data_IF_200510225579
#
_entry.id   IF_200510225579
#
_cell.length_a   1.000
_cell.length_b   1.000
_cell.length_c   1.000
_cell.angle_alpha   90.00
_cell.angle_beta   90.00
_cell.angle_gamma   90.00
#
_symmetry.space_group_name_H-M   'P 1'
#
loop_
_entity.id
_entity.type
_entity.pdbx_description
1 polymer ?
#
# COMPACT_ATOMS: atom_id res chain seq x y z
N UNK A 1 -57.47 -22.50 -43.83
CA UNK A 1 -56.78 -21.43 -42.10
C UNK A 1 -55.49 -22.03 -42.59
N UNK A 2 -54.67 -20.93 -42.60
CA UNK A 2 -53.19 -20.96 -43.46
C UNK A 2 -51.87 -20.92 -42.41
N UNK A 3 -51.12 -22.41 -42.98
CA UNK A 3 -49.97 -22.40 -41.77
C UNK A 3 -48.69 -21.96 -42.50
N UNK A 4 -48.69 -21.03 -42.44
CA UNK A 4 -47.38 -20.37 -42.87
C UNK A 4 -47.03 -19.21 -41.95
N UNK A 5 -46.83 -19.52 -40.75
CA UNK A 5 -45.88 -19.15 -39.58
C UNK A 5 -45.03 -19.70 -39.39
N UNK A 6 -44.20 -20.31 -40.38
CA UNK A 6 -43.36 -21.04 -39.79
C UNK A 6 -41.85 -19.91 -39.68
N UNK A 7 -41.41 -19.65 -38.52
CA UNK A 7 -40.34 -18.35 -38.19
C UNK A 7 -39.17 -19.01 -38.69
N UNK A 8 -38.98 -17.80 -39.81
CA UNK A 8 -37.43 -17.67 -40.55
C UNK A 8 -36.79 -17.34 -39.03
N UNK A 9 -35.94 -18.57 -38.73
CA UNK A 9 -34.94 -18.37 -37.86
C UNK A 9 -33.27 -18.08 -38.57
N UNK A 10 -32.99 -17.04 -38.44
CA UNK A 10 -32.12 -16.37 -39.15
C UNK A 10 -30.98 -17.62 -38.77
N UNK A 11 -30.74 -17.83 -39.68
CA UNK A 11 -29.15 -18.93 -39.53
C UNK A 11 -27.90 -17.51 -39.75
N UNK A 12 -27.40 -17.34 -38.09
CA UNK A 12 -26.37 -17.05 -37.81
C UNK A 12 -25.00 -17.42 -38.73
N UNK A 13 -24.69 -17.01 -39.79
CA UNK A 13 -23.85 -17.47 -40.90
C UNK A 13 -22.27 -17.02 -39.80
N UNK A 14 -21.93 -18.15 -39.35
CA UNK A 14 -20.78 -18.34 -38.57
C UNK A 14 -19.08 -17.91 -39.40
N UNK A 15 -19.31 -17.65 -40.39
CA UNK A 15 -18.75 -17.75 -41.51
C UNK A 15 -17.84 -15.86 -42.02
N UNK A 16 -19.28 -14.91 -41.36
CA UNK A 16 -19.09 -13.86 -40.95
C UNK A 16 -18.64 -13.60 -39.53
N UNK A 17 -18.66 -13.89 -38.61
CA UNK A 17 -18.20 -13.74 -37.10
C UNK A 17 -16.53 -14.02 -37.24
N UNK A 18 -15.52 -14.92 -38.31
CA UNK A 18 -14.93 -15.37 -38.32
C UNK A 18 -14.26 -14.58 -39.49
N UNK A 19 -13.76 -12.97 -39.45
CA UNK A 19 -13.23 -12.17 -40.38
C UNK A 19 -11.91 -12.22 -39.35
N UNK A 20 -10.75 -12.66 -40.37
CA UNK A 20 -9.71 -12.35 -39.84
C UNK A 20 -9.32 -11.19 -38.67
N UNK A 21 -9.05 -10.57 -37.64
CA UNK A 21 -9.37 -9.46 -36.90
C UNK A 21 -7.86 -8.28 -37.85
N UNK A 22 -8.59 -7.38 -37.74
CA UNK A 22 -8.34 -6.27 -38.61
C UNK A 22 -6.27 -6.19 -37.91
N UNK A 23 -5.46 -5.43 -38.44
CA UNK A 23 -4.24 -5.46 -37.54
C UNK A 23 -5.03 -4.29 -35.95
N UNK A 24 -5.69 -3.20 -36.04
CA UNK A 24 -5.89 -2.67 -34.86
C UNK A 24 -6.05 -3.44 -33.95
N UNK A 25 -7.49 -4.45 -34.21
CA UNK A 25 -8.28 -5.23 -33.26
C UNK A 25 -7.18 -6.13 -32.86
N UNK A 26 -5.91 -6.73 -33.07
CA UNK A 26 -5.21 -7.81 -32.87
C UNK A 26 -4.27 -6.97 -31.84
N UNK A 27 -3.59 -5.93 -32.01
CA UNK A 27 -2.57 -4.87 -31.40
C UNK A 27 -3.61 -4.79 -29.71
N UNK A 28 -5.05 -4.08 -29.67
CA UNK A 28 -5.69 -3.53 -28.93
C UNK A 28 -5.97 -4.84 -28.13
N UNK A 29 -6.27 -6.26 -28.39
CA UNK A 29 -6.42 -7.50 -28.08
C UNK A 29 -5.15 -7.85 -27.31
N UNK A 30 -3.79 -7.26 -27.92
CA UNK A 30 -2.77 -8.14 -27.01
C UNK A 30 -2.25 -6.91 -26.11
N UNK A 31 -2.90 -5.51 -26.63
CA UNK A 31 -2.47 -4.86 -25.22
C UNK A 31 -3.45 -5.38 -24.01
N UNK A 32 -5.13 -5.83 -24.18
CA UNK A 32 -5.95 -6.17 -22.99
C UNK A 32 -5.04 -7.23 -22.34
N UNK A 33 -4.61 -8.46 -23.28
CA UNK A 33 -4.07 -9.56 -23.21
C UNK A 33 -2.36 -9.28 -22.02
N UNK A 34 -1.90 -8.39 -22.32
CA UNK A 34 -0.72 -7.94 -21.47
C UNK A 34 -1.06 -7.06 -20.04
N UNK A 35 -1.96 -5.64 -20.58
CA UNK A 35 -2.68 -5.42 -19.43
C UNK A 35 -3.15 -6.58 -18.15
N UNK A 36 -3.75 -7.82 -18.73
CA UNK A 36 -4.28 -8.42 -17.81
C UNK A 36 -3.24 -9.26 -17.25
N UNK A 37 -2.34 -9.77 -17.60
CA UNK A 37 -1.41 -10.45 -17.26
C UNK A 37 -0.70 -9.26 -16.10
N UNK A 38 -0.04 -8.41 -16.72
CA UNK A 38 0.79 -7.46 -15.42
C UNK A 38 -0.17 -6.79 -14.16
N UNK A 39 -1.83 -7.38 -14.33
CA UNK A 39 -2.26 -7.19 -12.78
C UNK A 39 -2.82 -8.57 -12.36
N UNK A 40 -2.32 -9.75 -13.47
CA UNK A 40 -2.51 -10.79 -12.44
C UNK A 40 -1.04 -11.39 -12.19
N UNK A 41 -0.28 -11.07 -12.61
CA UNK A 41 1.18 -11.73 -12.43
C UNK A 41 2.30 -10.65 -12.66
N UNK A 42 2.54 -9.74 -11.97
CA UNK A 42 3.55 -8.30 -12.13
C UNK A 42 4.89 -8.87 -11.88
N UNK A 43 5.29 -9.90 -10.87
CA UNK A 43 6.48 -10.16 -11.18
C UNK A 43 7.18 -10.72 -12.89
N UNK A 44 5.89 -11.14 -14.05
CA UNK A 44 6.67 -11.10 -15.25
C UNK A 44 6.97 -9.69 -15.61
N UNK A 45 6.92 -8.86 -14.94
CA UNK A 45 7.58 -7.22 -15.58
C UNK A 45 9.17 -8.00 -15.15
N UNK A 46 10.16 -7.28 -15.74
CA UNK A 46 11.71 -7.27 -15.92
C UNK A 46 11.48 -5.80 -14.76
N UNK A 47 12.68 -6.69 -13.66
CA UNK A 47 12.89 -5.08 -12.53
C UNK A 47 14.24 -5.10 -12.55
N UNK A 48 15.14 -5.30 -13.55
CA UNK A 48 16.47 -4.82 -14.05
C UNK A 48 16.62 -3.16 -14.78
N UNK A 49 17.88 -2.75 -14.15
CA UNK A 49 17.73 -1.71 -14.73
C UNK A 49 16.69 -0.31 -14.70
N UNK A 50 15.70 -0.04 -15.41
CA UNK A 50 15.09 1.19 -14.67
C UNK A 50 13.74 0.73 -13.66
N UNK A 51 14.14 -0.28 -12.93
CA UNK A 51 12.88 -1.21 -12.08
C UNK A 51 11.81 -0.89 -12.70
N UNK A 52 11.51 -1.08 -13.62
CA UNK A 52 9.91 -0.44 -14.54
C UNK A 52 9.02 -2.03 -13.70
N UNK A 53 9.15 -3.20 -12.93
CA UNK A 53 8.69 -4.51 -12.33
C UNK A 53 8.34 -3.17 -11.05
N UNK A 54 8.88 -2.93 -10.14
CA UNK A 54 8.68 -2.06 -9.62
C UNK A 54 7.33 -0.73 -9.60
N UNK A 55 8.00 -0.30 -10.75
CA UNK A 55 6.89 0.38 -10.80
C UNK A 55 5.41 0.17 -11.31
N UNK A 56 5.60 -0.83 -12.17
CA UNK A 56 3.89 -1.89 -12.35
C UNK A 56 3.62 -2.25 -11.28
N UNK A 57 4.21 -2.50 -10.35
CA UNK A 57 3.59 -2.78 -8.92
C UNK A 57 3.25 -2.07 -8.00
N UNK A 58 4.34 -1.11 -8.09
CA UNK A 58 3.96 0.19 -7.13
C UNK A 58 2.32 0.74 -7.42
N UNK A 59 2.39 0.86 -9.33
CA UNK A 59 0.85 1.48 -9.71
C UNK A 59 -0.02 0.28 -10.26
N UNK A 60 0.10 -0.47 -10.40
CA UNK A 60 -0.55 -1.75 -10.33
C UNK A 60 -2.21 -1.81 -10.29
N UNK A 61 -2.94 -1.53 -9.45
CA UNK A 61 -4.30 -0.91 -9.40
C UNK A 61 -4.60 0.00 -10.60
N UNK A 62 -3.96 1.10 -10.89
CA UNK A 62 -4.20 1.96 -12.33
C UNK A 62 -3.58 1.67 -13.58
N UNK A 63 -3.59 0.07 -13.35
CA UNK A 63 -3.50 -0.39 -14.93
C UNK A 63 -4.98 -1.19 -15.44
N UNK A 64 -6.24 -0.85 -14.85
CA UNK A 64 -7.07 -0.95 -15.59
C UNK A 64 -7.51 0.24 -15.73
N UNK A 65 -6.85 1.33 -15.50
CA UNK A 65 -7.55 2.69 -16.79
C UNK A 65 -6.96 2.44 -17.82
N UNK A 66 -6.28 1.34 -18.52
CA UNK A 66 -6.27 0.84 -19.90
C UNK A 66 -7.27 0.62 -20.51
N UNK A 67 -8.20 -0.02 -20.29
CA UNK A 67 -9.22 -0.29 -20.45
C UNK A 67 -10.41 0.94 -21.46
N UNK A 68 -10.03 1.94 -20.35
CA UNK A 68 -11.07 3.22 -20.99
C UNK A 68 -10.69 3.73 -22.30
N UNK A 69 -9.64 3.76 -22.67
CA UNK A 69 -9.23 4.18 -24.09
C UNK A 69 -9.29 2.66 -25.08
N UNK A 70 -8.98 1.69 -24.57
CA UNK A 70 -9.45 0.11 -25.76
C UNK A 70 -11.24 0.43 -25.96
N UNK A 71 -12.06 0.69 -24.58
CA UNK A 71 -13.37 0.37 -24.59
C UNK A 71 -13.77 1.66 -25.44
N UNK A 72 -13.36 2.84 -25.76
CA UNK A 72 -13.57 4.16 -26.77
C UNK A 72 -13.21 3.93 -27.87
N UNK A 73 -11.93 2.76 -28.26
CA UNK A 73 -11.30 2.56 -29.50
C UNK A 73 -12.21 1.61 -29.90
N UNK A 74 -13.11 0.45 -29.25
CA UNK A 74 -13.95 -0.76 -29.63
C UNK A 74 -15.39 0.14 -30.47
N UNK A 75 -15.73 0.94 -29.68
CA UNK A 75 -16.84 2.07 -29.61
C UNK A 75 -16.98 2.64 -31.25
N UNK A 76 -15.88 3.69 -31.14
CA UNK A 76 -15.72 4.23 -32.61
C UNK A 76 -15.40 3.18 -34.18
N UNK A 77 -14.90 2.18 -33.70
CA UNK A 77 -14.52 1.04 -34.40
C UNK A 77 -15.41 0.21 -34.72
N UNK A 78 -16.76 0.30 -33.62
CA UNK A 78 -17.86 -0.60 -33.99
C UNK A 78 -17.41 -2.25 -33.94
N UNK A 79 -16.37 -2.60 -33.08
CA UNK A 79 -16.14 -3.81 -32.87
C UNK A 79 -15.83 -4.34 -31.81
N UNK A 80 -17.10 -5.25 -31.67
CA UNK A 80 -17.64 -6.22 -30.99
C UNK A 80 -16.18 -7.28 -30.14
N UNK A 81 -15.56 -7.23 -30.74
CA UNK A 81 -14.20 -8.65 -31.08
C UNK A 81 -13.01 -7.70 -29.58
N UNK A 82 -12.95 -6.29 -29.77
CA UNK A 82 -12.65 -5.69 -29.00
C UNK A 82 -12.82 -5.32 -27.71
N UNK A 83 -14.11 -5.15 -27.93
CA UNK A 83 -14.92 -4.99 -26.90
C UNK A 83 -14.94 -6.20 -25.74
N UNK A 84 -15.05 -7.43 -26.27
CA UNK A 84 -14.96 -8.38 -25.48
C UNK A 84 -13.82 -8.97 -25.07
N UNK A 85 -12.50 -8.34 -25.55
CA UNK A 85 -11.28 -8.72 -25.00
C UNK A 85 -10.54 -7.32 -23.90
N UNK A 86 -11.51 -6.79 -24.09
CA UNK A 86 -11.19 -5.43 -22.67
C UNK A 86 -11.70 -5.98 -21.66
N UNK A 87 -12.92 -6.86 -21.53
CA UNK A 87 -13.56 -8.08 -20.48
C UNK A 87 -12.42 -8.24 -19.39
N UNK A 88 -11.22 -9.07 -20.43
CA UNK A 88 -10.50 -9.77 -19.51
C UNK A 88 -9.47 -8.83 -18.56
N UNK A 89 -8.84 -8.01 -18.80
CA UNK A 89 -8.60 -7.01 -17.94
C UNK A 89 -9.25 -6.67 -16.83
N UNK A 90 -10.66 -6.17 -16.70
CA UNK A 90 -11.35 -6.08 -15.91
C UNK A 90 -12.14 -6.64 -14.85
N UNK A 91 -11.98 -8.25 -15.49
CA UNK A 91 -12.44 -9.34 -14.73
C UNK A 91 -11.30 -9.77 -14.02
N UNK A 92 -9.94 -9.72 -14.19
CA UNK A 92 -8.82 -9.95 -13.66
C UNK A 92 -8.55 -8.86 -12.47
N UNK A 93 -8.64 -7.56 -13.14
CA UNK A 93 -8.88 -6.27 -12.40
C UNK A 93 -9.93 -6.69 -10.99
N UNK A 94 -10.70 -7.17 -10.88
CA UNK A 94 -12.14 -7.01 -9.99
C UNK A 94 -11.59 -8.09 -9.37
N UNK A 95 -11.17 -8.99 -9.99
CA UNK A 95 -10.84 -10.43 -9.36
C UNK A 95 -9.51 -9.99 -8.27
N UNK A 96 -8.26 -9.23 -8.15
CA UNK A 96 -7.36 -8.62 -7.30
C UNK A 96 -7.66 -7.89 -6.85
N UNK A 97 -8.71 -6.64 -7.28
CA UNK A 97 -8.81 -5.67 -6.04
C UNK A 97 -10.59 -5.28 -5.32
N UNK A 98 -11.52 -6.12 -6.44
CA UNK A 98 -12.75 -6.35 -5.42
C UNK A 98 -12.86 -7.04 -4.43
N UNK A 99 -11.99 -7.01 -3.59
CA UNK A 99 -12.37 -7.32 -2.21
C UNK A 99 -13.53 -7.28 -1.25
N UNK A 100 -14.36 -7.20 -0.56
CA UNK A 100 -15.14 -6.74 0.34
C UNK A 100 -14.68 -6.68 1.34
N UNK A 101 -14.12 -5.47 2.13
CA UNK A 101 -13.46 -5.28 3.56
C UNK A 101 -15.39 -5.49 4.17
N UNK A 102 -15.06 -6.63 4.98
CA UNK A 102 -16.56 -7.28 5.77
C UNK A 102 -15.81 -6.32 7.02
N UNK A 103 -16.82 -6.18 8.03
CA UNK A 103 -16.78 -5.21 9.50
C UNK A 103 -16.07 -6.58 10.06
N UNK A 104 -14.72 -6.72 10.03
CA UNK A 104 -14.49 -7.65 11.30
C UNK A 104 -13.96 -7.09 12.57
N UNK A 105 -14.81 -7.63 13.37
CA UNK A 105 -14.55 -7.26 14.66
C UNK A 105 -12.79 -7.07 15.07
N UNK A 106 -12.49 -6.52 16.07
CA UNK A 106 -10.84 -5.84 16.37
C UNK A 106 -10.61 -5.61 17.78
N UNK A 107 -9.59 -5.67 17.94
CA UNK A 107 -9.61 -5.74 19.81
C UNK A 107 -8.56 -4.11 19.76
N UNK A 108 -7.98 -4.30 18.75
CA UNK A 108 -6.97 -2.61 18.61
C UNK A 108 -6.77 -1.54 17.89
N UNK A 109 -7.31 -0.41 17.64
CA UNK A 109 -6.81 0.19 16.50
C UNK A 109 -5.27 1.05 16.78
N UNK A 110 -4.92 1.52 15.75
CA UNK A 110 -3.11 1.78 15.61
C UNK A 110 -3.36 3.06 14.68
N UNK A 111 -2.67 3.76 14.42
CA UNK A 111 -2.45 5.20 13.69
C UNK A 111 -0.97 4.91 13.14
N UNK A 112 -0.64 5.09 12.34
CA UNK A 112 0.45 5.22 11.33
C UNK A 112 0.23 7.00 10.51
N UNK A 113 1.37 7.85 10.53
CA UNK A 113 1.40 8.68 9.83
C UNK A 113 2.69 9.45 10.38
N UNK A 114 3.01 9.68 8.78
CA UNK A 114 4.61 10.68 8.35
C UNK A 114 4.43 12.35 8.16
N UNK A 115 4.60 12.73 9.30
CA UNK A 115 3.92 14.42 9.72
C UNK A 115 4.76 15.03 9.01
N UNK A 116 5.25 14.75 7.91
CA UNK A 116 6.86 15.65 7.10
C UNK A 116 7.55 16.93 7.85
N UNK A 117 8.51 16.84 7.84
CA UNK A 117 9.51 17.31 8.45
C UNK A 117 9.02 19.39 8.03
N UNK A 118 8.69 19.10 7.28
CA UNK A 118 8.53 20.59 6.90
C UNK A 118 7.34 21.29 7.52
N UNK A 119 6.42 20.45 7.84
CA UNK A 119 4.96 20.64 8.43
C UNK A 119 5.03 21.74 9.35
N UNK A 120 4.14 22.65 9.34
CA UNK A 120 3.99 24.19 9.90
C UNK A 120 3.21 24.13 11.17
N UNK A 121 2.26 23.01 11.65
CA UNK A 121 1.65 23.10 12.36
C UNK A 121 1.11 22.10 13.52
N UNK A 122 2.32 21.20 14.07
CA UNK A 122 2.30 20.40 14.34
C UNK A 122 1.47 19.81 15.23
N UNK A 123 0.91 21.34 16.44
CA UNK A 123 -0.24 21.10 17.62
C UNK A 123 -1.63 20.63 16.44
N UNK A 124 -1.64 21.45 16.12
CA UNK A 124 -3.19 20.87 15.01
C UNK A 124 -2.93 19.01 14.49
N UNK A 125 -2.06 18.81 14.27
CA UNK A 125 -2.07 17.03 14.00
C UNK A 125 -2.02 16.20 15.03
N UNK A 126 -1.07 16.96 16.05
CA UNK A 126 -1.58 16.27 17.62
C UNK A 126 -2.48 16.56 17.97
N UNK A 127 -3.50 16.83 17.96
CA UNK A 127 -5.09 17.29 18.54
C UNK A 127 -5.55 15.74 17.59
N UNK A 128 -5.80 16.36 15.97
CA UNK A 128 -6.47 15.40 15.05
C UNK A 128 -5.69 13.76 15.58
N UNK A 129 -4.34 13.32 15.98
CA UNK A 129 -4.18 12.17 16.18
C UNK A 129 -4.48 11.81 17.26
N UNK A 130 -4.89 12.79 18.63
CA UNK A 130 -5.20 12.18 20.09
C UNK A 130 -6.66 11.72 20.12
N UNK A 131 -7.26 12.98 19.02
CA UNK A 131 -8.92 12.41 18.46
C UNK A 131 -9.04 10.96 17.79
N UNK A 132 -8.27 10.44 17.08
CA UNK A 132 -8.26 9.03 16.88
C UNK A 132 -8.70 8.05 17.47
N UNK A 133 -8.37 8.61 19.27
CA UNK A 133 -8.48 7.34 20.51
C UNK A 133 -7.84 6.32 20.02
N UNK A 134 -7.11 6.09 18.90
CA UNK A 134 -5.83 4.89 18.59
C UNK A 134 -4.69 4.33 19.99
N UNK A 135 -4.73 3.06 19.98
CA UNK A 135 -3.57 2.41 21.24
C UNK A 135 -2.59 2.93 20.98
N UNK A 136 -2.08 2.60 20.00
CA UNK A 136 -0.62 3.02 19.54
C UNK A 136 -0.70 4.33 18.25
N UNK A 137 0.16 5.20 17.99
CA UNK A 137 0.48 5.64 17.01
C UNK A 137 2.04 6.30 16.63
N UNK A 138 2.55 6.09 15.65
CA UNK A 138 3.60 5.58 14.84
C UNK A 138 3.81 6.71 14.42
N UNK A 139 4.93 7.66 14.00
CA UNK A 139 5.00 8.79 13.66
C UNK A 139 6.16 8.65 13.24
N UNK A 140 6.45 9.23 11.67
CA UNK A 140 7.53 9.47 10.73
C UNK A 140 7.89 10.81 10.42
N UNK A 141 9.02 11.47 9.79
CA UNK A 141 9.77 12.53 10.00
C UNK A 141 9.54 13.70 11.09
N UNK A 142 9.79 13.35 12.14
CA UNK A 142 9.08 14.12 13.30
C UNK A 142 10.81 15.11 14.02
N UNK A 143 10.34 16.00 13.74
CA UNK A 143 11.92 16.84 13.95
C UNK A 143 12.06 16.96 15.73
N UNK A 144 12.60 17.52 15.79
CA UNK A 144 13.03 18.02 17.51
C UNK A 144 12.06 18.76 18.72
N UNK A 145 11.94 20.00 17.24
CA UNK A 145 10.68 20.81 17.76
C UNK A 145 9.54 20.19 17.25
N UNK A 146 9.12 19.89 16.69
CA UNK A 146 7.79 18.83 16.23
C UNK A 146 6.98 18.04 17.80
N UNK A 147 8.40 17.20 18.10
CA UNK A 147 8.53 16.23 19.15
C UNK A 147 7.95 17.32 20.40
N UNK A 148 8.66 18.56 20.84
CA UNK A 148 8.10 18.99 21.70
C UNK A 148 6.91 19.70 21.49
N UNK A 149 6.10 19.84 20.69
CA UNK A 149 4.59 20.13 20.77
C UNK A 149 3.91 18.55 20.69
N UNK A 150 4.44 18.10 20.01
CA UNK A 150 3.38 16.36 20.08
C UNK A 150 3.31 16.08 21.46
N UNK A 151 4.34 15.88 22.33
CA UNK A 151 4.18 15.94 23.47
C UNK A 151 3.47 16.65 24.54
N UNK A 152 3.63 17.66 24.22
CA UNK A 152 2.65 18.86 24.85
C UNK A 152 1.16 18.25 24.89
N UNK A 153 0.73 17.60 23.65
CA UNK A 153 -0.51 17.38 23.39
C UNK A 153 -0.78 15.99 23.75
N UNK A 154 0.15 15.06 23.82
CA UNK A 154 -0.39 13.72 24.03
C UNK A 154 0.27 12.93 24.78
N UNK A 155 0.92 13.75 26.14
CA UNK A 155 1.12 13.26 26.89
C UNK A 155 -0.06 12.73 28.43
N UNK A 156 -1.44 13.16 28.09
CA UNK A 156 -2.11 12.91 29.16
C UNK A 156 -2.79 11.30 28.57
N UNK A 157 -3.24 11.31 26.95
CA UNK A 157 -3.92 10.31 26.39
C UNK A 157 -2.59 9.47 26.22
N UNK A 158 -1.79 8.94 25.97
CA UNK A 158 -0.59 8.73 25.45
C UNK A 158 0.77 8.78 26.52
N UNK A 159 0.40 8.31 27.63
CA UNK A 159 1.44 8.18 28.70
C UNK A 159 3.30 7.32 28.52
N UNK A 160 3.35 6.78 27.52
CA UNK A 160 3.94 6.20 27.21
C UNK A 160 4.85 6.31 25.82
N UNK A 161 6.08 6.65 25.66
CA UNK A 161 6.81 7.15 24.57
C UNK A 161 7.97 6.95 24.08
N UNK A 162 8.25 6.47 23.06
CA UNK A 162 9.28 5.81 22.65
C UNK A 162 9.80 6.48 21.31
N UNK A 163 10.93 6.70 21.11
CA UNK A 163 11.57 7.24 19.66
C UNK A 163 13.07 6.59 19.14
N UNK A 164 13.55 6.99 17.85
CA UNK A 164 15.12 6.95 17.49
C UNK A 164 14.91 7.86 16.04
N UNK A 165 15.94 8.66 16.47
CA UNK A 165 15.88 9.89 15.50
C UNK A 165 14.99 10.52 15.02
N UNK A 166 14.01 10.36 13.89
CA UNK A 166 13.04 10.70 13.14
C UNK A 166 11.91 10.16 13.75
N UNK A 167 11.99 9.20 14.06
CA UNK A 167 10.75 7.95 13.94
C UNK A 167 9.89 7.94 15.92
N UNK A 168 9.11 8.11 15.78
CA UNK A 168 8.41 8.18 17.37
C UNK A 168 7.46 6.92 17.40
N UNK A 169 6.98 6.47 18.32
CA UNK A 169 5.68 5.52 18.66
C UNK A 169 4.72 6.28 20.63
N UNK A 170 3.56 6.63 19.96
CA UNK A 170 2.97 6.85 21.45
C UNK A 170 2.30 5.78 21.54
N UNK A 171 1.97 5.92 22.75
CA UNK A 171 0.98 4.14 23.77
C UNK A 171 0.57 4.75 24.83
N UNK A 172 -0.82 4.26 24.81
CA UNK A 172 -1.76 3.75 26.12
C UNK A 172 -1.16 3.23 26.89
N UNK A 173 -0.04 1.90 26.40
CA UNK A 173 -0.15 0.95 27.33
C UNK A 173 1.58 0.73 27.79
N UNK A 174 2.12 0.63 28.46
CA UNK A 174 3.43 0.59 29.10
C UNK A 174 4.14 0.04 27.55
N UNK A 175 5.44 0.67 27.62
CA UNK A 175 6.81 -0.01 26.52
C UNK A 175 7.31 -0.15 27.21
N UNK A 176 8.40 -1.34 26.95
CA UNK A 176 9.48 -1.85 27.15
C UNK A 176 10.49 -2.05 26.02
N UNK A 177 11.40 -2.32 26.45
CA UNK A 177 12.73 -2.95 25.26
C UNK A 177 12.76 -2.09 24.31
N UNK A 178 12.84 -0.97 24.41
CA UNK A 178 12.89 0.60 23.50
C UNK A 178 14.13 0.14 23.13
N UNK A 179 14.43 -0.04 21.59
CA UNK A 179 15.80 0.04 20.87
C UNK A 179 15.82 0.57 19.39
N UNK A 180 16.50 0.89 19.41
CA UNK A 180 17.07 1.32 17.80
C UNK A 180 17.06 0.33 17.14
N UNK A 181 16.49 0.03 16.18
CA UNK A 181 16.62 -0.82 14.84
C UNK A 181 17.47 -0.06 13.60
N UNK A 182 18.66 -0.71 12.99
CA UNK A 182 19.52 -0.25 11.90
C UNK A 182 18.86 -0.57 11.08
N UNK A 183 18.41 0.24 10.12
CA UNK A 183 17.93 -0.41 8.88
C UNK A 183 18.57 0.39 7.82
N UNK A 184 19.47 1.69 8.03
CA UNK A 184 20.67 2.18 7.18
C UNK A 184 20.87 1.27 5.71
N UNK A 185 20.73 2.18 4.80
CA UNK A 185 21.33 1.36 4.02
C UNK A 185 22.40 1.79 3.53
N UNK A 186 23.31 1.38 2.95
CA UNK A 186 24.55 1.60 2.70
C UNK A 186 24.97 2.91 1.69
N UNK A 187 25.56 3.60 1.67
CA UNK A 187 26.20 4.53 0.84
C UNK A 187 25.04 5.92 1.72
N UNK A 188 24.65 5.82 3.08
CA UNK A 188 23.67 6.79 3.78
C UNK A 188 24.64 7.04 4.92
N UNK A 189 25.03 8.69 5.04
CA UNK A 189 26.03 8.73 6.11
C UNK A 189 25.20 7.88 7.75
N UNK A 190 26.27 8.17 8.63
CA UNK A 190 25.83 7.52 9.87
C UNK A 190 24.63 9.10 10.26
N UNK A 191 24.14 8.65 11.00
CA UNK A 191 23.08 9.43 12.08
C UNK A 191 21.91 9.06 11.65
N UNK A 192 21.82 8.76 10.61
CA UNK A 192 20.48 8.46 9.67
C UNK A 192 19.26 7.30 10.46
N UNK A 193 19.38 7.38 11.50
CA UNK A 193 18.04 7.21 12.49
C UNK A 193 16.64 7.29 12.18
N UNK A 194 16.11 5.56 11.16
CA UNK A 194 14.60 5.92 11.10
C UNK A 194 14.18 4.43 10.78
N UNK A 195 14.60 3.62 12.43
CA UNK A 195 13.84 2.44 12.78
C UNK A 195 13.73 2.39 14.16
N UNK A 196 12.63 2.12 14.62
CA UNK A 196 12.34 1.57 16.19
C UNK A 196 12.15 0.58 16.61
N UNK A 197 12.11 -0.59 17.73
CA UNK A 197 11.77 -1.35 18.13
C UNK A 197 11.10 -0.91 19.64
N UNK A 198 9.93 -1.47 20.12
CA UNK A 198 9.89 -1.42 21.81
C UNK A 198 8.49 -2.72 21.74
N UNK A 199 8.38 -3.22 22.93
CA UNK A 199 7.60 -3.88 23.41
C UNK A 199 6.45 -3.19 24.13
N UNK A 200 5.02 -3.21 23.34
CA UNK A 200 3.52 -3.18 23.76
C UNK A 200 3.35 -3.91 24.78
N UNK A 201 2.62 -3.91 25.69
CA UNK A 201 1.65 -4.37 26.55
C UNK A 201 0.64 -4.30 26.55
N UNK A 202 0.04 -4.68 25.51
CA UNK A 202 -1.45 -4.40 24.80
C UNK A 202 -2.43 -5.75 26.06
N UNK A 203 -3.44 -5.46 26.03
CA UNK A 203 -4.58 -5.70 26.22
C UNK A 203 -4.56 -7.76 26.64
N UNK A 204 -4.24 -7.83 25.20
CA UNK A 204 -4.12 -9.23 24.48
C UNK A 204 -2.72 -9.56 24.99
N UNK A 205 -1.46 -9.01 25.28
CA UNK A 205 -0.14 -10.01 25.65
C UNK A 205 0.73 -8.52 24.94
N UNK A 206 2.32 -9.35 25.33
CA UNK A 206 3.76 -8.14 24.88
C UNK A 206 3.32 -8.73 23.11
N UNK A 207 3.55 -7.35 22.56
CA UNK A 207 3.15 -7.09 20.99
C UNK A 207 5.36 -6.45 20.86
N UNK A 208 5.68 -6.91 19.71
CA UNK A 208 6.83 -6.30 19.60
C UNK A 208 6.26 -4.93 18.56
N UNK A 209 6.37 -3.91 18.52
CA UNK A 209 6.05 -2.73 17.74
C UNK A 209 7.23 -2.35 17.07
N UNK A 210 7.32 -2.50 15.67
CA UNK A 210 8.01 -1.78 14.77
C UNK A 210 7.83 -0.49 14.00
N UNK A 211 8.38 0.74 14.35
CA UNK A 211 8.49 1.69 13.85
C UNK A 211 9.29 2.50 12.39
N UNK A 212 9.37 2.02 11.38
CA UNK A 212 10.39 2.42 10.28
C UNK A 212 9.75 3.21 9.41
N UNK A 213 11.30 3.96 8.58
CA UNK A 213 10.58 5.16 7.70
C UNK A 213 12.30 4.95 6.68
N UNK A 214 11.78 4.14 5.90
CA UNK A 214 12.57 3.77 4.44
C UNK A 214 12.34 4.77 3.55
N UNK A 215 14.02 4.56 2.80
CA UNK A 215 14.19 5.68 1.66
C UNK A 215 12.98 6.16 0.70
N UNK A 216 13.19 7.14 0.56
CA UNK A 216 11.75 7.97 -0.56
C UNK A 216 12.75 7.57 -1.88
N UNK A 217 11.62 6.61 -2.67
CA UNK A 217 11.85 6.21 -4.25
C UNK A 217 11.78 7.64 -4.88
N UNK A 218 12.55 7.66 -5.50
CA UNK A 218 12.31 9.06 -6.80
C UNK A 218 12.44 8.57 -7.89
N UNK A 219 11.97 9.19 -9.36
CA UNK A 219 11.44 8.98 -10.40
C UNK A 219 13.54 9.89 -11.15
N UNK A 220 13.91 9.08 -11.83
CA UNK A 220 15.44 9.63 -12.42
C UNK A 220 15.26 9.32 -13.64
N UNK A 221 16.30 9.76 -14.73
CA UNK A 221 16.41 9.39 -16.05
C UNK A 221 16.90 7.92 -16.47
N UNK A 222 17.17 7.47 -14.99
CA UNK A 222 17.85 6.02 -15.23
C UNK A 222 16.80 5.12 -14.93
N UNK A 223 15.15 5.65 -14.68
CA UNK A 223 13.89 4.89 -14.06
C UNK A 223 13.32 5.11 -12.77
N UNK A 224 12.84 4.14 -12.12
CA UNK A 224 11.95 4.17 -10.79
C UNK A 224 13.35 3.85 -9.50
N UNK A 225 14.16 4.75 -8.88
CA UNK A 225 15.11 4.37 -7.75
C UNK A 225 14.63 3.54 -6.99
N UNK A 226 14.45 2.87 -6.66
CA UNK A 226 14.28 1.81 -5.49
C UNK A 226 15.42 1.48 -4.82
N UNK A 227 16.85 1.62 -5.20
CA UNK A 227 18.05 0.54 -4.44
C UNK A 227 18.10 0.88 -3.17
N UNK A 228 17.85 2.25 -2.55
CA UNK A 228 17.87 2.40 -1.11
C UNK A 228 16.78 1.69 -0.87
N UNK A 229 15.44 1.83 -1.02
CA UNK A 229 14.33 1.29 -0.31
C UNK A 229 14.79 -0.29 0.13
N UNK A 230 15.03 -0.87 -1.43
CA UNK A 230 14.58 -2.09 -1.17
C UNK A 230 16.15 -2.31 -0.40
N UNK A 231 17.25 -1.80 0.21
CA UNK A 231 18.41 -2.38 0.83
C UNK A 231 17.80 -2.15 2.14
N UNK A 232 17.43 -1.06 2.32
CA UNK A 232 16.40 -1.02 3.67
C UNK A 232 16.08 -1.80 4.48
N UNK A 233 14.87 -2.07 3.22
CA UNK A 233 13.53 -3.12 3.17
C UNK A 233 14.29 -4.58 3.91
N UNK A 234 15.64 -5.25 3.07
CA UNK A 234 16.02 -6.32 3.30
C UNK A 234 16.91 -6.06 5.26
N UNK A 235 17.24 -4.86 5.39
CA UNK A 235 17.83 -4.73 6.80
C UNK A 235 16.27 -5.04 7.70
N UNK A 236 15.96 -3.91 7.22
CA UNK A 236 14.02 -4.53 8.06
C UNK A 236 13.85 -5.66 8.51
N UNK A 237 13.62 -6.75 6.94
CA UNK A 237 13.13 -7.89 6.84
C UNK A 237 14.42 -8.86 7.77
N UNK A 238 15.30 -8.65 7.79
CA UNK A 238 16.73 -9.53 8.97
C UNK A 238 16.18 -9.04 10.28
N UNK A 239 16.20 -7.81 10.44
CA UNK A 239 15.65 -7.43 11.92
C UNK A 239 14.05 -8.16 12.41
N UNK A 240 12.79 -7.97 11.74
CA UNK A 240 11.78 -8.99 11.75
C UNK A 240 12.13 -10.37 11.82
N UNK A 241 12.84 -10.92 11.23
CA UNK A 241 13.21 -12.01 11.29
C UNK A 241 13.64 -12.87 12.53
N UNK A 242 14.86 -11.89 12.96
CA UNK A 242 15.07 -11.94 14.77
C UNK A 242 14.35 -11.82 15.96
N UNK A 243 13.53 -11.61 15.80
CA UNK A 243 12.23 -10.96 16.50
C UNK A 243 11.90 -12.18 17.37
N UNK A 244 11.55 -12.19 18.52
CA UNK A 244 11.70 -13.43 19.48
C UNK A 244 10.12 -13.67 20.07
N UNK A 245 9.56 -12.18 19.47
CA UNK A 245 7.70 -12.22 20.14
C UNK A 245 7.10 -12.95 18.59
N UNK A 246 5.83 -13.89 19.41
CA UNK A 246 5.42 -14.26 17.93
C UNK A 246 4.32 -13.09 17.73
N UNK A 247 3.92 -12.29 18.62
CA UNK A 247 3.31 -11.05 17.85
C UNK A 247 3.75 -9.60 17.62
N UNK A 248 3.61 -9.43 16.41
CA UNK A 248 4.42 -8.55 16.10
C UNK A 248 3.78 -7.03 14.86
N UNK A 249 4.16 -6.15 15.51
CA UNK A 249 3.28 -5.43 14.74
C UNK A 249 4.39 -3.99 13.89
N UNK A 250 4.26 -3.67 12.35
CA UNK A 250 5.54 -2.64 11.73
C UNK A 250 4.17 -1.74 11.74
N UNK A 251 4.59 -0.39 11.96
CA UNK A 251 4.21 0.72 11.09
C UNK A 251 4.95 1.66 10.86
N UNK A 252 4.96 2.15 9.24
CA UNK A 252 5.65 3.44 8.78
C UNK A 252 5.61 3.54 7.16
N UNK A 253 5.83 4.88 7.28
CA UNK A 253 6.30 5.00 5.77
C UNK A 253 7.16 3.95 4.73
N UNK A 254 6.87 2.95 4.59
CA UNK A 254 7.89 2.21 3.91
C UNK A 254 8.37 2.12 2.88
N UNK A 255 7.60 3.81 1.84
CA UNK A 255 7.91 4.37 0.73
C UNK A 255 8.26 2.66 -0.20
N UNK A 256 6.75 2.02 0.01
CA UNK A 256 6.16 0.84 -0.93
C UNK A 256 4.96 0.07 -0.64
N UNK A 257 4.68 0.27 -1.86
CA UNK A 257 3.02 -0.78 -1.58
C UNK A 257 3.83 -2.68 -1.39
N UNK A 258 2.47 -3.21 -0.93
CA UNK A 258 2.51 -4.74 -0.34
C UNK A 258 2.38 -5.00 -1.92
N UNK A 259 2.54 -4.18 -2.98
CA UNK A 259 2.73 -4.86 -4.17
C UNK A 259 4.14 -5.50 -4.72
N UNK A 260 4.35 -4.32 -4.05
CA UNK A 260 6.15 -3.86 -4.75
C UNK A 260 7.25 -4.87 -4.26
N UNK A 261 7.63 -6.00 -5.09
CA UNK A 261 8.77 -7.14 -4.81
C UNK A 261 9.56 -6.80 -3.87
N UNK A 262 10.61 -5.43 -3.64
CA UNK A 262 11.10 -4.63 -2.77
C UNK A 262 10.40 -4.44 -1.58
N UNK A 263 9.67 -5.12 -1.12
CA UNK A 263 9.59 -5.15 -0.01
C UNK A 263 9.33 -6.69 0.48
N UNK A 264 9.35 -7.17 -0.57
CA UNK A 264 9.26 -9.10 -0.65
C UNK A 264 9.83 -9.50 1.18
N UNK A 265 11.08 -8.90 1.36
CA UNK A 265 12.05 -9.55 2.62
C UNK A 265 11.15 -8.63 4.04
N UNK A 266 10.14 -8.35 3.75
CA UNK A 266 9.03 -7.61 4.93
C UNK A 266 8.26 -8.59 4.85
N UNK A 267 7.48 -8.68 3.92
CA UNK A 267 5.95 -9.51 3.56
C UNK A 267 6.33 -11.32 3.58
N UNK A 268 7.28 -11.31 3.69
CA UNK A 268 7.94 -12.78 3.87
C UNK A 268 8.13 -13.08 5.47
N UNK A 269 7.56 -11.65 6.24
CA UNK A 269 7.75 -12.12 8.18
C UNK A 269 6.43 -11.74 8.16
N UNK A 270 5.70 -10.99 7.88
CA UNK A 270 4.81 -9.97 8.39
C UNK A 270 3.24 -10.15 7.62
N UNK A 271 2.54 -10.31 7.63
CA UNK A 271 1.17 -10.38 6.42
C UNK A 271 0.44 -8.77 6.16
N UNK A 272 0.64 -8.39 5.43
CA UNK A 272 -0.54 -7.89 4.89
C UNK A 272 -1.68 -7.33 5.14
N UNK A 273 -2.60 -6.20 5.40
CA UNK A 273 -4.21 -6.39 5.05
C UNK A 273 -4.47 -6.70 3.55
N UNK A 274 -5.62 -6.97 3.32
CA UNK A 274 -6.46 -7.46 2.44
C UNK A 274 -6.60 -6.22 1.74
N UNK A 275 -7.24 -4.98 2.44
CA UNK A 275 -6.83 -3.58 1.70
C UNK A 275 -6.37 -2.93 0.58
N UNK A 276 -7.00 -2.78 -0.04
CA UNK A 276 -5.56 -2.19 -1.25
C UNK A 276 -6.22 -0.67 -1.29
N UNK A 277 -7.14 0.16 -1.41
CA UNK A 277 -7.40 1.28 -1.66
C UNK A 277 -7.05 2.37 -1.00
N UNK A 278 -6.66 2.00 0.72
CA UNK A 278 -6.53 3.02 1.46
C UNK A 278 -4.76 4.01 1.24
N UNK A 279 -5.28 4.60 0.12
CA UNK A 279 -3.92 5.35 -0.54
C UNK A 279 -4.03 6.30 0.38
N UNK A 280 -2.34 6.83 0.32
CA UNK A 280 -2.08 7.99 1.69
C UNK A 280 -1.06 8.77 0.91
N UNK A 281 -0.84 8.55 -0.01
CA UNK A 281 0.02 9.62 -1.36
C UNK A 281 0.04 9.50 -2.33
N UNK A 282 0.53 10.96 -3.01
CA UNK A 282 0.61 12.25 -2.41
C UNK A 282 -1.19 12.66 -1.54
N UNK A 283 -0.86 13.61 -0.21
CA UNK A 283 -2.27 13.68 0.30
C UNK A 283 -3.23 14.52 -0.51
N UNK A 284 -2.60 15.36 -1.59
CA UNK A 284 -3.31 16.80 -2.27
C UNK A 284 -4.35 15.43 -3.94
N UNK A 285 -3.92 14.36 -3.98
CA UNK A 285 -4.05 13.16 -4.39
C UNK A 285 -3.39 11.93 -4.45
N UNK A 286 -4.24 11.38 -3.77
CA UNK A 286 -4.22 10.20 -3.16
C UNK A 286 -3.83 8.50 -4.48
N UNK A 287 -2.50 8.51 -4.77
CA UNK A 287 -2.65 7.38 -5.83
C UNK A 287 -2.10 5.90 -5.55
N UNK A 288 -1.12 5.84 -4.04
CA UNK A 288 -0.70 5.31 -3.74
C UNK A 288 -0.28 4.90 -1.87
N UNK A 289 -0.28 3.60 -1.71
CA UNK A 289 -0.34 3.73 -0.18
C UNK A 289 1.02 2.87 0.22
N UNK A 290 1.74 3.77 0.49
CA UNK A 290 3.11 3.65 0.96
C UNK A 290 3.31 3.58 2.40
N UNK A 291 2.16 4.05 2.91
CA UNK A 291 2.29 4.11 4.43
C UNK A 291 1.69 2.66 4.77
N UNK A 292 2.41 1.52 5.55
CA UNK A 292 2.23 0.86 6.15
C UNK A 292 1.27 0.17 7.48
N UNK A 293 0.68 -1.01 7.49
CA UNK A 293 0.52 -1.72 8.84
C UNK A 293 0.68 -2.89 8.36
N UNK A 294 1.31 -3.76 9.00
CA UNK A 294 1.82 -5.16 8.95
C UNK A 294 1.66 -6.19 10.39
N UNK A 295 1.51 -6.89 10.34
CA UNK A 295 1.29 -7.70 11.01
C UNK A 295 1.79 -9.01 11.25
N UNK A 296 2.19 -10.00 12.26
CA UNK A 296 2.59 -11.57 12.53
C UNK A 296 1.82 -11.64 13.88
N UNK A 297 1.48 -12.97 13.81
CA UNK A 297 0.52 -13.58 15.75
C UNK A 297 -0.76 -12.26 15.50
N UNK A 298 -1.11 -11.64 14.29
CA UNK A 298 -2.34 -11.00 14.36
C UNK A 298 -2.47 -10.47 12.84
N UNK A 299 -3.91 -10.44 12.83
CA UNK A 299 -4.35 -9.77 11.37
C UNK A 299 -4.82 -8.29 11.50
N UNK A 300 -4.53 -7.63 10.50
CA UNK A 300 -4.53 -5.98 10.18
C UNK A 300 -6.13 -6.62 9.20
N UNK A 301 -7.62 -6.09 10.65
CA UNK A 301 -8.76 -6.28 9.75
C UNK A 301 -9.22 -5.37 9.20
N UNK A 302 -9.22 -4.41 8.50
CA UNK A 302 -9.15 -3.34 7.78
C UNK A 302 -7.73 -1.91 7.74
N UNK A 303 -7.97 -1.22 7.05
CA UNK A 303 -7.40 -0.14 7.03
C UNK A 303 -7.74 1.31 6.19
N UNK A 304 -7.70 2.05 7.03
CA UNK A 304 -8.67 3.15 6.14
C UNK A 304 -7.73 4.75 6.23
N UNK A 305 -8.11 5.46 5.27
CA UNK A 305 -7.22 6.95 5.69
C UNK A 305 -8.02 7.51 6.56
N UNK A 306 -7.38 8.08 7.28
CA UNK A 306 -8.11 10.05 8.56
C UNK A 306 -8.36 11.04 7.35
N UNK A 307 -8.91 11.75 8.00
CA UNK A 307 -8.59 13.50 7.48
C UNK A 307 -7.27 14.20 6.95
N UNK A 308 -7.15 14.33 6.00
CA UNK A 308 -5.61 15.83 5.98
C UNK A 308 -5.57 16.25 6.81
N UNK A 309 -4.28 16.34 7.38
CA UNK A 309 -3.28 16.58 8.82
C UNK A 309 -2.69 18.42 7.85
N UNK A 310 -2.10 18.56 6.40
CA UNK A 310 -1.90 18.79 6.13
C UNK A 310 -0.09 18.76 5.44
N UNK A 311 0.41 17.43 5.69
CA UNK A 311 1.16 16.85 5.43
C UNK A 311 1.35 16.14 3.98
N UNK A 312 2.34 15.93 3.32
CA UNK A 312 1.96 15.17 1.63
C UNK A 312 1.90 13.57 2.28
N UNK A 313 1.58 13.36 2.93
CA UNK A 313 1.20 12.14 3.44
C UNK A 313 -0.44 12.15 4.43
N UNK A 314 -1.27 11.26 3.44
CA UNK A 314 -2.87 10.85 4.58
C UNK A 314 -2.41 10.32 6.14
N UNK A 315 -2.43 10.62 7.21
CA UNK A 315 -2.93 9.50 8.20
C UNK A 315 -3.50 8.36 7.76
N UNK A 316 -3.02 6.73 8.31
CA UNK A 316 -3.96 5.61 8.01
C UNK A 316 -4.01 5.17 9.56
N UNK A 317 -5.33 4.67 9.82
CA UNK A 317 -5.59 3.93 10.81
C UNK A 317 -5.97 2.51 10.28
N UNK A 318 -5.20 1.35 10.99
CA UNK A 318 -5.47 0.46 10.86
C UNK A 318 -6.37 -0.08 12.01
N UNK A 319 -7.26 -1.50 11.91
CA UNK A 319 -7.98 -1.84 13.11
C UNK A 319 -7.36 -3.47 13.13
N UNK A 320 -7.17 -3.94 14.21
CA UNK A 320 -6.11 -4.90 14.96
C UNK A 320 -6.88 -6.01 15.03
N UNK A 321 -6.49 -7.58 14.98
CA UNK A 321 -7.31 -8.38 15.58
C UNK A 321 -6.03 -9.49 16.11
N UNK A 322 -6.17 -10.02 16.96
CA UNK A 322 -5.26 -10.91 18.10
C UNK A 322 -5.65 -12.38 18.11
#
# INVERSE_FOLDING_TARGET
MDSSVIARARRIDWRTLVRRPGRATTLLTLLCLVTALAIAVPAVVPNAGPRLGSFVETFRPWLGLVVVPVLLAALVRRSPATAAAALVPVLVWLEVFAGWPGEEAYDVTVVQHNVSDTHTAPARVARQLRDSQAELIALEEVTPAARKVFRGVLKETYPHHAYSGTVDLWSRHPLSEVRRVDIRPPGIPPGWDRGLRATARLPQGETAVYVAHLPSVRFRATGFGTDLRDASARLLGEALAAEPLERVLLLGDLNSTTDDRGLDPVLGRLDAPDERFAFSWPSSLPVARIDQVLARGARVAGVRTLPDTGSDHLPIEARIRF
#
